data_IF_701060857602
#
_entry.id   IF_701060857602
#
_cell.length_a   1.000
_cell.length_b   1.000
_cell.length_c   1.000
_cell.angle_alpha   90.00
_cell.angle_beta   90.00
_cell.angle_gamma   90.00
#
_symmetry.space_group_name_H-M   'P 1'
#
loop_
_entity.id
_entity.type
_entity.pdbx_description
1 polymer ?
#
# COMPACT_ATOMS: atom_id res chain seq x y z
N UNK A 1 11.89 -5.24 -6.03
CA UNK A 1 11.24 -6.35 -4.80
C UNK A 1 9.44 -6.75 -5.30
N UNK A 2 9.36 -7.93 -4.70
CA UNK A 2 7.87 -8.62 -4.71
C UNK A 2 7.02 -7.87 -3.14
N UNK A 3 6.08 -6.94 -3.64
CA UNK A 3 4.84 -7.12 -2.13
C UNK A 3 3.89 -7.78 -1.89
N UNK A 4 4.51 -8.37 -0.40
CA UNK A 4 3.64 -9.16 0.37
C UNK A 4 2.74 -8.36 1.18
N UNK A 5 1.56 -9.74 1.05
CA UNK A 5 0.48 -8.78 2.06
C UNK A 5 -0.01 -10.01 3.21
N UNK A 6 0.30 -9.06 4.80
CA UNK A 6 0.25 -10.14 5.83
C UNK A 6 -1.25 -9.97 6.02
N UNK A 7 -2.24 -10.90 6.25
CA UNK A 7 -3.41 -10.76 6.98
C UNK A 7 -3.27 -10.46 8.30
N UNK A 8 -4.02 -9.41 9.39
CA UNK A 8 -3.75 -9.09 10.27
C UNK A 8 -4.50 -9.51 11.36
N UNK A 9 -5.42 -8.82 10.57
CA UNK A 9 -7.11 -9.51 10.96
C UNK A 9 -8.25 -10.14 10.29
N UNK A 10 -8.48 -11.70 10.57
CA UNK A 10 -9.35 -12.56 10.34
C UNK A 10 -10.54 -11.53 9.12
N UNK A 11 -10.45 -10.68 9.36
CA UNK A 11 -12.23 -9.74 8.02
C UNK A 11 -11.61 -9.09 7.70
N UNK A 12 -10.82 -8.14 7.65
CA UNK A 12 -10.56 -6.90 7.07
C UNK A 12 -9.64 -5.79 7.04
N UNK A 13 -8.22 -6.65 7.26
CA UNK A 13 -6.64 -5.76 6.95
C UNK A 13 -5.54 -6.75 7.22
N UNK A 14 -4.77 -5.95 6.49
CA UNK A 14 -3.23 -6.61 6.23
C UNK A 14 -2.17 -5.16 5.93
N UNK A 15 -1.18 -5.84 6.37
CA UNK A 15 -0.10 -5.00 6.58
C UNK A 15 0.71 -5.80 5.25
N UNK A 16 1.28 -4.60 4.20
CA UNK A 16 1.95 -4.63 2.96
C UNK A 16 3.62 -3.91 3.19
N UNK A 17 4.32 -5.26 2.69
CA UNK A 17 5.65 -4.95 3.19
C UNK A 17 6.67 -5.91 2.34
N UNK A 18 8.10 -5.61 1.68
CA UNK A 18 8.41 -3.98 2.05
C UNK A 18 8.14 -3.58 0.67
N UNK A 19 7.64 -1.87 1.10
CA UNK A 19 7.83 -0.43 0.28
C UNK A 19 7.62 0.53 0.54
N UNK A 20 7.88 1.04 -0.38
CA UNK A 20 7.92 3.00 0.04
C UNK A 20 7.03 3.41 -0.89
N UNK A 21 6.02 3.75 -0.50
CA UNK A 21 4.78 4.52 -1.30
C UNK A 21 5.06 5.85 -1.80
N UNK A 22 6.32 6.71 -1.43
CA UNK A 22 6.34 7.92 -2.07
C UNK A 22 7.14 7.48 -3.50
N UNK A 23 7.73 6.11 -3.41
CA UNK A 23 8.47 5.90 -4.42
C UNK A 23 8.15 4.67 -5.74
N UNK A 24 6.76 4.75 -5.59
CA UNK A 24 6.42 3.45 -6.40
C UNK A 24 5.34 4.24 -7.19
N UNK A 25 5.94 3.94 -8.65
CA UNK A 25 5.36 5.03 -9.96
C UNK A 25 4.90 4.03 -10.93
N UNK A 26 5.04 2.57 -10.55
CA UNK A 26 4.47 1.77 -11.30
C UNK A 26 3.43 1.37 -11.17
N UNK A 27 2.93 0.79 -12.26
CA UNK A 27 1.71 0.54 -12.25
C UNK A 27 0.99 -1.00 -11.96
N UNK A 28 1.78 -1.74 -11.67
CA UNK A 28 2.24 -2.90 -11.65
C UNK A 28 1.67 -3.09 -9.77
N UNK A 29 2.48 -2.38 -9.01
CA UNK A 29 2.78 -2.66 -7.74
C UNK A 29 1.46 -1.66 -7.33
N UNK A 30 0.85 -0.48 -8.14
CA UNK A 30 -0.30 0.36 -7.81
C UNK A 30 -2.07 -0.78 -7.71
N UNK A 31 -1.70 -0.97 -8.70
CA UNK A 31 -2.56 -2.37 -9.36
C UNK A 31 -2.82 -3.30 -8.36
N UNK A 32 -1.84 -4.01 -7.49
CA UNK A 32 -1.29 -5.08 -6.35
C UNK A 32 -1.78 -4.44 -5.44
N UNK A 33 -1.74 -2.95 -5.17
CA UNK A 33 -2.28 -2.25 -3.84
C UNK A 33 -3.55 -2.38 -3.90
N UNK A 34 -4.37 -1.65 -4.92
CA UNK A 34 -5.80 -2.05 -5.22
C UNK A 34 -6.43 -3.54 -5.28
N UNK A 35 -5.96 -4.15 -5.64
CA UNK A 35 -6.02 -5.83 -5.35
C UNK A 35 -6.44 -6.05 -3.87
N UNK A 36 -5.04 -5.55 -3.26
CA UNK A 36 -5.34 -5.90 -2.08
C UNK A 36 -6.34 -5.11 -1.18
N UNK A 37 -6.95 -3.94 -1.60
CA UNK A 37 -7.51 -3.32 -0.91
C UNK A 37 -9.35 -3.68 -0.76
N UNK A 38 -9.15 -4.26 -2.42
CA UNK A 38 -10.29 -5.31 -2.73
C UNK A 38 -10.47 -6.32 -1.81
N UNK A 39 -9.60 -7.10 -1.06
CA UNK A 39 -9.11 -8.05 -0.52
C UNK A 39 -9.20 -8.02 0.63
N UNK A 40 -9.06 -7.19 1.18
CA UNK A 40 -8.66 -7.35 2.54
C UNK A 40 -9.06 -5.54 3.25
N UNK A 41 -10.00 -4.34 2.51
CA UNK A 41 -10.44 -3.17 2.72
C UNK A 41 -9.54 -2.31 3.10
N UNK A 42 -8.59 -3.10 4.73
CA UNK A 42 -7.52 -2.45 4.62
C UNK A 42 -6.16 -2.18 4.50
N UNK A 43 -5.21 -1.87 3.67
CA UNK A 43 -3.89 -1.99 4.05
C UNK A 43 -3.24 -0.93 4.77
N UNK A 44 -2.35 -1.70 5.55
CA UNK A 44 -0.90 -1.19 6.83
C UNK A 44 0.30 -1.21 5.84
N UNK A 45 0.61 0.03 6.03
CA UNK A 45 1.93 0.28 5.40
C UNK A 45 3.02 0.79 6.87
N UNK A 46 4.00 0.36 7.09
CA UNK A 46 4.83 1.06 7.84
C UNK A 46 5.87 1.84 7.69
N UNK A 47 6.60 2.96 8.38
CA UNK A 47 7.53 3.63 7.98
C UNK A 47 7.04 4.31 6.96
N UNK A 48 6.33 4.46 6.47
CA UNK A 48 5.88 5.96 5.68
C UNK A 48 6.12 7.37 5.42
N UNK A 49 7.51 7.95 5.66
CA UNK A 49 8.06 9.24 5.37
C UNK A 49 7.21 10.07 4.33
N UNK A 50 6.29 10.50 4.58
CA UNK A 50 5.91 10.93 3.75
C UNK A 50 5.54 13.21 3.90
N UNK A 51 5.58 13.90 2.95
CA UNK A 51 5.49 15.17 3.53
C UNK A 51 4.11 15.44 2.71
N UNK A 52 3.21 16.08 3.25
CA UNK A 52 2.20 16.54 3.17
C UNK A 52 1.99 16.45 1.49
N UNK A 53 2.73 16.95 0.90
CA UNK A 53 2.73 17.40 -0.91
C UNK A 53 2.89 15.47 -1.29
N UNK A 54 3.92 14.88 -0.73
CA UNK A 54 3.71 13.58 -1.57
C UNK A 54 3.19 12.31 -1.29
N UNK A 55 2.00 12.23 -0.12
CA UNK A 55 1.00 12.30 0.25
C UNK A 55 -0.21 12.19 -0.18
N UNK A 56 -0.44 13.28 -1.05
CA UNK A 56 -1.13 14.02 -1.49
C UNK A 56 -1.20 13.07 -3.17
N UNK A 57 -0.10 13.00 -3.13
CA UNK A 57 0.25 13.00 -4.84
C UNK A 57 0.23 11.53 -4.77
N UNK A 58 0.60 10.56 -4.08
CA UNK A 58 0.07 9.06 -3.57
C UNK A 58 -1.33 9.15 -3.37
N UNK A 59 -2.33 9.42 -3.04
CA UNK A 59 -3.32 9.30 -2.53
C UNK A 59 -4.35 9.52 -4.41
N UNK A 60 -3.06 10.51 -5.13
CA UNK A 60 -4.39 10.60 -6.57
C UNK A 60 -4.04 9.72 -7.71
N UNK A 61 -3.31 8.84 -7.36
CA UNK A 61 -3.06 7.61 -8.19
C UNK A 61 -3.41 6.48 -7.39
#
# INVERSE_FOLDING_TARGET
MTLAFTRLHPHFFAEASPIVLREVHDAGTLGAIRAAMDAHAICVFHEQAFSDAEQLDFARR
#
